data_IF_606680782618
#
_entry.id   IF_606680782618
#
_cell.length_a   1.000
_cell.length_b   1.000
_cell.length_c   1.000
_cell.angle_alpha   90.00
_cell.angle_beta   90.00
_cell.angle_gamma   90.00
#
_symmetry.space_group_name_H-M   'P 1'
#
loop_
_entity.id
_entity.type
_entity.pdbx_description
1 polymer ?
#
# COMPACT_ATOMS: atom_id res chain seq x y z
N UNK A 1 12.74 -10.58 -1.56
CA UNK A 1 13.69 -9.48 -1.39
C UNK A 1 13.49 -8.41 -1.80
N UNK A 2 13.21 -7.34 -1.57
CA UNK A 2 13.24 -6.07 -2.39
C UNK A 2 14.55 -5.57 -1.74
N UNK A 3 15.94 -5.79 -2.79
CA UNK A 3 17.20 -4.75 -2.72
C UNK A 3 16.75 -3.48 -3.15
N UNK A 4 16.10 -2.26 -2.69
CA UNK A 4 16.47 -0.64 -3.10
C UNK A 4 17.80 0.01 -3.17
N UNK A 5 18.01 0.85 -3.99
CA UNK A 5 19.24 1.08 -4.48
C UNK A 5 19.68 1.99 -3.55
N UNK A 6 21.26 1.60 -3.15
CA UNK A 6 21.95 2.10 -2.01
C UNK A 6 22.37 3.72 -2.17
N UNK A 7 21.62 4.46 -3.38
CA UNK A 7 22.22 5.77 -3.43
C UNK A 7 21.11 6.82 -3.01
N UNK A 8 20.74 6.79 -2.29
CA UNK A 8 19.50 7.30 -1.83
C UNK A 8 19.93 8.05 0.13
N UNK A 9 20.71 6.91 0.43
CA UNK A 9 20.69 6.72 1.74
C UNK A 9 22.32 7.98 2.19
N UNK A 10 23.24 7.58 0.81
CA UNK A 10 24.60 8.42 1.41
C UNK A 10 24.41 9.83 1.32
N UNK A 11 23.23 10.52 1.28
CA UNK A 11 23.73 11.97 1.12
C UNK A 11 22.69 13.00 1.66
N UNK A 12 21.69 12.33 2.92
CA UNK A 12 21.03 12.86 4.02
C UNK A 12 20.91 12.19 4.82
N UNK A 13 21.20 13.11 6.12
CA UNK A 13 21.52 11.70 6.82
C UNK A 13 19.87 11.70 7.75
N UNK A 14 18.89 11.92 7.70
CA UNK A 14 17.42 12.12 8.36
C UNK A 14 16.37 11.96 7.47
N UNK A 15 15.96 10.25 6.29
CA UNK A 15 15.11 10.24 5.95
C UNK A 15 13.97 9.26 6.61
N UNK A 16 12.74 9.73 6.99
CA UNK A 16 11.96 8.81 7.65
C UNK A 16 11.06 8.29 6.41
N UNK A 17 11.01 6.50 6.54
CA UNK A 17 10.36 6.14 5.58
C UNK A 17 9.80 5.16 6.47
N UNK A 18 8.52 5.04 5.96
CA UNK A 18 7.08 4.70 6.92
C UNK A 18 6.64 3.94 5.34
N UNK A 19 6.32 2.76 5.65
CA UNK A 19 5.49 1.51 4.71
C UNK A 19 4.42 1.33 4.65
N UNK A 20 3.30 1.03 3.96
CA UNK A 20 1.87 1.04 4.08
C UNK A 20 1.63 0.08 4.75
N UNK A 21 2.22 -1.11 5.15
CA UNK A 21 1.75 -2.43 6.15
C UNK A 21 1.40 -1.28 7.64
N UNK A 22 2.48 -0.43 8.15
CA UNK A 22 2.48 0.52 8.94
C UNK A 22 2.01 1.59 9.60
N UNK A 23 1.54 2.39 8.52
CA UNK A 23 0.58 3.56 9.28
C UNK A 23 -0.51 3.16 8.73
N UNK A 24 -1.37 1.88 8.21
CA UNK A 24 -2.71 1.87 8.87
C UNK A 24 -3.10 1.33 9.96
N UNK A 25 -1.85 0.71 10.98
CA UNK A 25 -1.67 1.09 11.90
C UNK A 25 -1.52 1.44 13.18
N UNK A 26 -1.68 2.78 12.96
CA UNK A 26 -1.45 3.95 14.03
C UNK A 26 -2.34 5.05 13.66
N UNK A 27 -2.50 5.97 14.50
CA UNK A 27 -2.78 6.77 14.41
C UNK A 27 -2.35 7.87 13.10
N UNK A 28 -2.57 8.37 12.39
CA UNK A 28 -1.80 8.96 11.40
C UNK A 28 -1.78 10.31 11.83
N UNK A 29 -2.51 10.77 12.86
CA UNK A 29 -2.40 12.83 12.62
C UNK A 29 -0.93 12.66 14.15
N UNK A 30 -1.51 11.85 14.75
CA UNK A 30 -0.44 11.57 16.10
C UNK A 30 0.98 11.10 15.42
N UNK A 31 1.14 10.32 14.35
CA UNK A 31 2.39 9.87 13.65
C UNK A 31 2.89 11.30 12.91
N UNK A 32 2.01 12.20 12.05
CA UNK A 32 2.17 13.07 11.04
C UNK A 32 3.16 14.32 12.23
N UNK A 33 2.28 14.42 12.90
CA UNK A 33 2.79 15.99 14.18
C UNK A 33 4.20 15.42 15.00
N UNK A 34 4.34 13.65 15.12
CA UNK A 34 5.44 13.66 15.23
C UNK A 34 6.58 13.78 14.86
N UNK A 35 6.56 13.02 12.96
CA UNK A 35 7.19 13.36 12.16
C UNK A 35 7.65 14.45 11.99
N UNK A 36 6.79 15.63 12.28
CA UNK A 36 7.14 17.27 12.01
C UNK A 36 7.80 17.36 13.45
N UNK A 37 7.80 17.06 14.20
CA UNK A 37 8.97 17.39 15.42
C UNK A 37 10.09 16.99 15.28
N UNK A 38 10.23 15.92 14.74
CA UNK A 38 11.71 15.14 14.60
C UNK A 38 12.42 15.30 13.30
N UNK A 39 11.27 15.78 11.98
CA UNK A 39 12.28 15.89 10.81
C UNK A 39 12.91 17.40 11.12
N UNK A 40 14.22 17.35 10.59
CA UNK A 40 15.31 18.78 9.97
C UNK A 40 14.58 19.37 9.66
N UNK A 41 14.36 20.78 9.63
CA UNK A 41 13.66 22.02 9.11
C UNK A 41 14.72 21.92 7.82
N UNK A 42 13.98 22.17 7.12
CA UNK A 42 14.32 22.48 5.31
C UNK A 42 15.67 21.72 4.26
N UNK A 43 15.56 20.31 5.34
CA UNK A 43 16.21 19.02 4.84
C UNK A 43 15.94 17.92 5.09
N UNK A 44 15.09 17.70 5.77
CA UNK A 44 14.48 16.39 6.30
C UNK A 44 13.19 16.25 5.41
N UNK A 45 12.85 14.83 4.95
CA UNK A 45 12.17 14.12 4.20
C UNK A 45 11.22 13.65 4.62
N UNK A 46 9.95 13.25 4.84
CA UNK A 46 9.09 11.98 4.97
C UNK A 46 8.89 11.31 3.60
N UNK A 47 9.04 10.37 3.94
CA UNK A 47 8.78 9.49 2.65
C UNK A 47 7.53 8.28 2.99
N UNK A 48 6.25 8.30 2.88
CA UNK A 48 4.80 7.60 2.95
C UNK A 48 4.89 6.73 1.46
N UNK A 49 4.89 5.65 0.93
CA UNK A 49 4.56 5.09 -0.18
C UNK A 49 3.61 3.06 0.20
N UNK A 50 2.81 3.48 -0.99
CA UNK A 50 2.40 1.89 -0.81
C UNK A 50 2.48 1.54 -2.38
N UNK A 51 1.70 0.00 -2.10
CA UNK A 51 1.44 -0.53 -3.53
C UNK A 51 -0.17 -0.85 -3.39
N UNK A 52 -0.97 -1.19 -4.20
CA UNK A 52 -2.28 -1.47 -4.68
C UNK A 52 -2.03 -2.88 -5.53
N UNK A 53 -2.75 -3.29 -5.84
CA UNK A 53 -3.23 -5.01 -6.04
C UNK A 53 -2.78 -4.95 -7.83
N UNK A 54 -2.87 -3.72 -8.46
CA UNK A 54 -2.04 -3.72 -9.72
C UNK A 54 -2.87 -3.91 -10.81
N UNK A 55 -2.17 -4.50 -11.93
CA UNK A 55 -2.59 -4.71 -12.92
C UNK A 55 -1.94 -6.49 -13.73
N UNK A 56 -2.53 -6.66 -14.29
CA UNK A 56 -2.19 -7.62 -15.43
C UNK A 56 -1.67 -8.16 -17.08
N UNK A 57 -0.68 -8.39 -17.10
CA UNK A 57 -0.90 -8.24 -18.81
C UNK A 57 -2.18 -8.58 -19.91
N UNK A 58 -2.54 -10.01 -18.96
CA UNK A 58 -3.78 -10.74 -20.11
C UNK A 58 -5.34 -10.08 -19.72
N UNK A 59 -5.92 -9.16 -20.06
CA UNK A 59 -7.12 -8.43 -20.00
C UNK A 59 -8.34 -9.25 -19.38
N UNK A 60 -8.53 -10.44 -20.14
CA UNK A 60 -9.16 -11.43 -19.25
C UNK A 60 -9.01 -11.99 -17.65
N UNK A 61 -7.70 -12.41 -17.47
CA UNK A 61 -7.45 -12.62 -16.48
C UNK A 61 -7.35 -11.91 -15.35
N UNK A 62 -7.22 -9.79 -15.81
CA UNK A 62 -7.09 -8.66 -14.89
C UNK A 62 -8.42 -8.24 -14.75
N UNK A 63 -9.55 -8.71 -15.29
CA UNK A 63 -10.89 -8.77 -15.72
C UNK A 63 -11.32 -8.81 -14.51
N UNK A 64 -11.39 -10.74 -14.30
CA UNK A 64 -11.60 -11.38 -13.23
C UNK A 64 -10.87 -10.82 -12.25
N UNK A 65 -9.46 -10.49 -11.93
CA UNK A 65 -8.77 -10.72 -10.93
C UNK A 65 -9.25 -9.12 -10.05
N UNK A 66 -9.75 -8.03 -11.14
CA UNK A 66 -10.39 -6.66 -10.93
C UNK A 66 -11.89 -7.16 -9.95
N UNK A 67 -12.67 -7.83 -10.32
CA UNK A 67 -14.31 -8.32 -10.28
C UNK A 67 -14.09 -9.30 -8.70
N UNK A 68 -13.06 -9.77 -8.73
CA UNK A 68 -12.74 -10.36 -7.40
C UNK A 68 -12.49 -9.47 -6.36
N UNK A 69 -11.42 -8.42 -6.87
CA UNK A 69 -10.57 -8.28 -5.72
C UNK A 69 -12.01 -6.98 -5.11
N UNK A 70 -12.36 -5.84 -6.05
CA UNK A 70 -13.49 -4.87 -6.20
C UNK A 70 -14.92 -5.18 -6.06
N UNK A 71 -15.25 -6.47 -6.48
CA UNK A 71 -16.54 -6.96 -6.11
C UNK A 71 -16.49 -7.80 -4.97
N UNK A 72 -16.05 -8.73 -5.30
CA UNK A 72 -16.73 -9.72 -3.98
C UNK A 72 -15.50 -9.71 -2.74
N UNK A 73 -14.83 -9.29 -2.92
CA UNK A 73 -13.70 -9.26 -1.95
C UNK A 73 -14.11 -7.72 -1.00
N UNK A 74 -14.92 -6.89 -1.68
CA UNK A 74 -14.96 -5.60 -1.58
C UNK A 74 -15.34 -5.18 0.37
N UNK A 75 -16.70 -6.05 0.56
CA UNK A 75 -17.03 -6.08 1.82
C UNK A 75 -16.55 -6.53 2.49
N UNK A 76 -15.42 -7.28 2.45
CA UNK A 76 -14.34 -7.89 3.21
C UNK A 76 -13.04 -6.88 3.59
N UNK A 77 -13.53 -6.17 2.93
CA UNK A 77 -12.13 -4.94 3.39
C UNK A 77 -12.15 -4.14 4.62
N UNK A 78 -11.07 -4.34 4.75
CA UNK A 78 -11.12 -3.46 6.27
C UNK A 78 -11.35 -1.90 5.75
N UNK A 79 -11.24 -0.93 6.40
CA UNK A 79 -11.17 0.58 6.37
C UNK A 79 -9.71 0.94 6.06
N UNK A 80 -8.91 0.02 6.44
CA UNK A 80 -7.08 0.23 6.11
C UNK A 80 -6.74 -0.27 4.77
N UNK A 81 -7.37 -0.91 4.41
CA UNK A 81 -7.21 -1.62 2.54
C UNK A 81 -7.59 -0.55 2.14
N UNK A 82 -8.87 0.30 1.81
CA UNK A 82 -9.58 1.08 1.11
C UNK A 82 -8.57 2.93 1.57
N UNK A 83 -7.75 2.79 2.52
CA UNK A 83 -6.41 3.75 2.62
C UNK A 83 -5.11 3.18 1.47
N UNK A 84 -5.15 2.35 1.49
CA UNK A 84 -4.15 1.96 0.70
C UNK A 84 -4.43 1.70 -0.92
N UNK A 85 -5.63 1.45 -1.34
CA UNK A 85 -6.65 1.15 -2.69
C UNK A 85 -6.74 2.74 -3.39
N UNK A 86 -7.06 3.92 -2.19
CA UNK A 86 -6.74 4.89 -3.03
C UNK A 86 -5.36 5.72 -3.12
N UNK A 87 -4.69 5.03 -2.89
CA UNK A 87 -2.93 5.40 -2.93
C UNK A 87 -3.26 6.54 -1.49
N UNK A 88 -3.48 6.54 -0.52
CA UNK A 88 -3.79 7.48 0.66
C UNK A 88 -3.86 8.87 0.01
N UNK A 89 -4.92 8.73 -0.95
CA UNK A 89 -5.17 10.39 -1.32
C UNK A 89 -5.89 10.80 -0.37
N UNK A 90 -6.61 10.33 0.85
CA UNK A 90 -7.93 11.09 1.97
C UNK A 90 -6.62 11.16 2.45
N UNK A 91 -5.45 10.68 2.46
CA UNK A 91 -4.62 11.11 4.06
C UNK A 91 -3.69 12.44 3.55
N UNK A 92 -3.96 12.67 2.24
CA UNK A 92 -2.74 14.29 1.54
C UNK A 92 -3.39 15.16 2.03
N UNK A 93 -4.73 15.59 2.31
CA UNK A 93 -5.76 16.42 3.64
C UNK A 93 -5.05 16.97 4.75
N UNK A 94 -4.10 15.47 5.70
CA UNK A 94 -3.54 15.73 6.54
C UNK A 94 -2.12 16.23 6.57
N UNK A 95 -1.17 15.97 5.27
CA UNK A 95 0.06 15.94 4.86
C UNK A 95 0.22 17.41 5.69
N UNK A 96 1.65 17.79 6.28
CA UNK A 96 1.97 18.89 6.90
C UNK A 96 2.75 19.59 5.66
N UNK A 97 3.29 20.61 5.18
CA UNK A 97 3.99 21.38 4.20
C UNK A 97 3.14 21.17 2.61
N UNK A 98 1.89 20.96 2.25
CA UNK A 98 1.73 20.87 1.26
C UNK A 98 2.31 21.54 -0.06
N UNK A 99 2.42 22.97 0.35
CA UNK A 99 3.48 23.49 -1.24
C UNK A 99 4.91 22.54 -1.31
N UNK A 100 5.12 21.67 -0.82
CA UNK A 100 6.17 20.85 -0.89
C UNK A 100 5.94 19.43 -1.28
N UNK A 101 4.81 19.36 -0.87
CA UNK A 101 4.35 18.07 -0.92
C UNK A 101 4.54 17.36 -2.76
N UNK A 102 5.14 15.95 -2.82
CA UNK A 102 5.37 15.66 -4.12
C UNK A 102 4.78 14.08 -3.93
N UNK A 103 4.02 13.56 -5.17
CA UNK A 103 3.39 12.54 -5.54
C UNK A 103 4.01 11.86 -7.03
N UNK A 104 4.36 10.51 -6.40
CA UNK A 104 5.12 9.79 -7.80
C UNK A 104 4.64 8.43 -7.47
N UNK A 105 4.07 8.05 -8.91
CA UNK A 105 3.77 6.81 -9.05
C UNK A 105 5.00 5.96 -9.68
N UNK A 106 5.43 4.80 -9.04
CA UNK A 106 6.47 4.07 -9.49
C UNK A 106 5.97 2.59 -9.84
N UNK A 107 6.50 2.41 -11.17
CA UNK A 107 5.63 1.43 -12.16
C UNK A 107 6.60 0.53 -11.98
N UNK A 108 6.08 -1.12 -11.14
CA UNK A 108 6.96 -2.10 -11.11
C UNK A 108 6.21 -3.74 -11.48
N UNK A 109 7.04 -3.57 -12.32
CA UNK A 109 6.68 -4.98 -13.32
C UNK A 109 7.32 -6.23 -12.49
N UNK A 110 6.24 -7.74 -12.74
CA UNK A 110 7.08 -8.59 -11.71
C UNK A 110 6.41 -9.72 -12.92
N UNK A 111 6.88 -10.69 -13.20
CA UNK A 111 6.85 -11.59 -13.91
C UNK A 111 6.73 -13.11 -12.72
N UNK A 112 5.61 -13.85 -13.00
CA UNK A 112 5.40 -14.95 -11.82
C UNK A 112 4.48 -15.98 -12.49
N UNK A 113 4.57 -16.97 -11.84
CA UNK A 113 3.76 -17.96 -11.96
C UNK A 113 2.47 -17.96 -11.68
N UNK A 114 1.35 -19.03 -12.26
CA UNK A 114 -0.30 -18.50 -11.89
C UNK A 114 -0.27 -19.23 -10.46
N UNK A 115 0.68 -20.06 -9.80
CA UNK A 115 0.58 -20.40 -8.39
C UNK A 115 0.97 -19.09 -7.33
N UNK A 116 1.94 -18.84 -8.26
CA UNK A 116 2.45 -18.13 -7.02
C UNK A 116 1.56 -16.60 -6.90
N UNK A 117 1.05 -16.15 -8.22
CA UNK A 117 0.11 -14.97 -8.05
C UNK A 117 -1.21 -15.75 -7.13
N UNK A 118 -1.66 -16.52 -7.40
CA UNK A 118 -3.01 -17.17 -6.66
C UNK A 118 -2.43 -17.23 -5.07
N UNK A 119 -1.26 -17.70 -4.51
CA UNK A 119 -0.64 -17.49 -3.20
C UNK A 119 -0.71 -16.14 -2.48
N UNK A 120 -0.07 -15.51 -3.33
CA UNK A 120 -0.23 -14.22 -3.24
C UNK A 120 -1.86 -13.32 -3.17
N UNK A 121 -2.54 -13.27 -3.72
CA UNK A 121 -4.36 -13.21 -3.98
C UNK A 121 -4.53 -13.79 -2.28
N UNK A 122 -4.12 -14.82 -1.84
CA UNK A 122 -4.76 -15.61 -0.45
C UNK A 122 -3.93 -14.97 0.41
N UNK A 123 -3.18 -14.42 0.70
CA UNK A 123 -2.39 -13.40 1.68
C UNK A 123 -3.37 -11.99 1.91
N UNK A 124 -4.18 -11.61 1.36
CA UNK A 124 -4.92 -10.77 1.82
C UNK A 124 -6.04 -10.48 2.43
N UNK A 125 -5.96 -9.60 3.57
CA UNK A 125 -6.73 -9.97 4.48
C UNK A 125 -8.70 -10.07 4.06
N UNK A 126 -8.49 -9.22 3.30
CA UNK A 126 -10.36 -9.72 2.61
C UNK A 126 -10.42 -11.07 2.32
N UNK A 127 -9.34 -11.75 1.85
CA UNK A 127 -9.56 -13.18 1.49
C UNK A 127 -9.96 -13.80 3.07
N UNK A 128 -8.69 -13.63 3.68
CA UNK A 128 -9.01 -13.91 5.37
C UNK A 128 -10.27 -14.08 5.57
N UNK A 129 -10.86 -12.46 6.19
CA UNK A 129 -12.15 -12.24 6.74
C UNK A 129 -12.89 -13.06 5.84
N UNK A 130 -13.00 -12.47 4.37
CA UNK A 130 -13.99 -13.83 3.26
C UNK A 130 -14.11 -15.20 4.69
N UNK A 131 -13.15 -16.15 3.73
CA UNK A 131 -12.82 -17.18 4.68
C UNK A 131 -13.42 -17.78 5.66
N UNK A 132 -13.30 -16.85 6.75
CA UNK A 132 -13.60 -16.80 8.11
C UNK A 132 -15.32 -16.46 8.43
N UNK A 133 -16.08 -16.04 7.25
CA UNK A 133 -16.97 -15.49 7.54
C UNK A 133 -18.10 -16.47 6.54
N UNK A 134 -17.69 -17.18 6.06
CA UNK A 134 -18.06 -18.26 4.76
C UNK A 134 -17.83 -19.47 4.38
N UNK A 135 -16.78 -19.96 5.48
CA UNK A 135 -16.21 -21.24 5.53
C UNK A 135 -15.33 -21.65 4.28
N UNK A 136 -14.11 -22.43 4.24
CA UNK A 136 -13.21 -22.66 3.41
C UNK A 136 -14.05 -23.43 2.18
N UNK A 137 -15.59 -23.83 2.20
CA UNK A 137 -15.97 -23.87 0.74
C UNK A 137 -16.53 -23.02 -0.04
N UNK A 138 -16.42 -21.64 0.37
CA UNK A 138 -16.16 -20.77 -0.60
C UNK A 138 -15.54 -20.63 -1.76
N UNK A 139 -13.96 -21.18 -1.81
CA UNK A 139 -13.46 -21.33 -2.70
C UNK A 139 -13.29 -22.62 -3.66
N UNK A 140 -14.36 -23.71 -3.51
CA UNK A 140 -14.38 -24.93 -3.94
C UNK A 140 -15.73 -24.49 -5.62
#
# INVERSE_FOLDING_TARGET
>A
MWKWSSNIEKTNPFFLKIFCGRITGIDVEIFLEEAKRILKPHTGVLAIWTYTFGTLDNPIVDSIYHEFHHGLLFPYWNTKQRLVDDYYELLVSLFPYKSTLRQYTIECQVETTFEHFLGFIETASACRTFRKQNGEQAYQ
#
